data_IF_617958834610
#
_entry.id   IF_617958834610
#
_cell.length_a   1.000
_cell.length_b   1.000
_cell.length_c   1.000
_cell.angle_alpha   90.00
_cell.angle_beta   90.00
_cell.angle_gamma   90.00
#
_symmetry.space_group_name_H-M   'P 1'
#
loop_
_entity.id
_entity.type
_entity.pdbx_description
1 polymer ?
#
# COMPACT_ATOMS: atom_id res chain seq x y z
N UNK A 1 8.97 8.25 -20.81
CA UNK A 1 8.83 6.63 -20.80
C UNK A 1 10.67 6.36 -20.21
N UNK A 2 11.31 6.55 -21.74
CA UNK A 2 13.11 6.30 -21.12
C UNK A 2 13.63 6.61 -20.07
N UNK A 3 13.73 8.25 -19.60
CA UNK A 3 14.22 8.90 -18.27
C UNK A 3 13.30 8.17 -17.22
N UNK A 4 11.95 8.02 -17.22
CA UNK A 4 11.07 7.69 -16.13
C UNK A 4 11.68 6.39 -15.42
N UNK A 5 11.84 5.07 -16.66
CA UNK A 5 12.61 3.89 -16.28
C UNK A 5 14.17 4.10 -15.93
N UNK A 6 14.80 4.55 -16.18
CA UNK A 6 16.11 4.88 -15.90
C UNK A 6 16.66 5.40 -14.40
N UNK A 7 16.00 6.68 -14.35
CA UNK A 7 15.42 6.89 -12.86
C UNK A 7 14.96 5.70 -12.07
N UNK A 8 13.92 5.20 -11.90
CA UNK A 8 13.36 3.81 -11.34
C UNK A 8 14.23 2.82 -11.30
N UNK A 9 15.15 2.22 -12.55
CA UNK A 9 15.95 1.32 -12.15
C UNK A 9 17.20 1.95 -11.35
N UNK A 10 17.67 2.76 -11.18
CA UNK A 10 18.69 3.49 -10.64
C UNK A 10 18.24 3.41 -8.99
N UNK A 11 16.96 3.87 -8.86
CA UNK A 11 16.61 3.95 -7.45
C UNK A 11 16.78 1.72 -6.81
N UNK A 12 16.38 0.75 -7.67
CA UNK A 12 16.10 -0.26 -7.31
C UNK A 12 17.94 -0.62 -7.45
N UNK A 13 18.69 -0.18 -8.18
CA UNK A 13 19.78 -1.28 -8.32
C UNK A 13 20.30 -0.38 -6.94
N UNK A 14 20.04 0.80 -6.53
CA UNK A 14 20.78 1.21 -5.15
C UNK A 14 20.22 0.60 -3.85
N UNK A 15 18.82 0.31 -4.04
CA UNK A 15 18.17 -0.80 -3.06
C UNK A 15 18.73 -2.08 -3.16
N UNK A 16 18.92 -2.37 -4.07
CA UNK A 16 19.57 -3.95 -4.46
C UNK A 16 21.13 -3.88 -4.34
N UNK A 17 21.96 -2.78 -4.42
CA UNK A 17 23.31 -2.44 -4.24
C UNK A 17 23.19 -2.37 -2.35
N UNK A 18 22.74 -1.72 -2.07
CA UNK A 18 22.59 -1.85 0.20
C UNK A 18 22.63 -3.45 0.29
N UNK A 19 22.69 -4.48 -0.55
CA UNK A 19 22.80 -5.78 -0.34
C UNK A 19 24.08 -6.05 -0.58
N UNK A 20 25.54 -5.23 -0.82
CA UNK A 20 26.96 -5.34 -0.77
C UNK A 20 27.08 -4.27 0.70
N UNK A 21 26.58 -3.45 1.29
CA UNK A 21 26.91 -3.16 2.55
C UNK A 21 26.47 -3.96 3.57
N UNK A 22 27.52 -3.27 4.68
CA UNK A 22 27.51 -4.35 5.89
C UNK A 22 26.60 -4.94 6.75
N UNK A 23 26.70 -6.34 7.08
CA UNK A 23 26.35 -7.17 7.57
C UNK A 23 24.10 -6.87 8.52
N UNK A 24 24.31 -5.45 8.85
CA UNK A 24 23.51 -4.76 8.90
C UNK A 24 22.49 -4.19 7.75
N UNK A 25 22.90 -4.20 6.97
CA UNK A 25 22.06 -3.19 5.67
C UNK A 25 21.12 -4.86 4.75
N UNK A 26 22.60 -5.57 5.23
CA UNK A 26 21.99 -7.45 4.75
C UNK A 26 20.57 -7.41 5.27
N UNK A 27 20.74 -7.58 6.31
CA UNK A 27 19.87 -8.16 7.63
C UNK A 27 18.87 -7.25 7.27
N UNK A 28 18.46 -5.95 7.40
CA UNK A 28 17.01 -4.81 7.18
C UNK A 28 16.64 -5.42 5.87
N UNK A 29 17.60 -5.30 4.76
CA UNK A 29 16.80 -5.77 3.69
C UNK A 29 16.06 -7.40 3.41
N UNK A 30 16.66 -8.20 3.74
CA UNK A 30 15.69 -9.80 4.37
C UNK A 30 14.55 -9.75 5.34
N UNK A 31 14.88 -8.74 6.23
CA UNK A 31 13.95 -8.25 7.85
C UNK A 31 12.50 -7.80 6.85
N UNK A 32 12.59 -6.60 6.05
CA UNK A 32 11.59 -5.58 5.87
C UNK A 32 10.36 -7.09 5.29
N UNK A 33 10.95 -7.71 3.71
CA UNK A 33 9.69 -8.56 3.25
C UNK A 33 9.20 -9.89 4.03
N UNK A 34 9.78 -10.34 4.90
CA UNK A 34 9.48 -11.55 5.88
C UNK A 34 8.58 -11.08 6.94
N UNK A 35 9.01 -9.18 7.17
CA UNK A 35 7.80 -8.50 8.67
C UNK A 35 6.20 -8.38 7.80
N UNK A 36 6.74 -7.87 6.62
CA UNK A 36 5.59 -7.51 5.87
C UNK A 36 4.39 -8.77 5.74
N UNK A 37 5.21 -10.33 5.11
CA UNK A 37 4.75 -11.31 4.76
C UNK A 37 3.65 -11.62 6.54
N UNK A 38 4.37 -11.90 7.46
CA UNK A 38 4.46 -12.32 8.97
C UNK A 38 2.93 -11.37 9.06
N UNK A 39 3.27 -9.92 9.05
CA UNK A 39 1.46 -8.92 9.13
C UNK A 39 0.41 -9.11 8.12
N UNK A 40 1.09 -9.56 6.94
CA UNK A 40 0.05 -9.96 6.08
C UNK A 40 -0.55 -11.11 6.76
N UNK A 41 -0.20 -12.43 7.32
CA UNK A 41 -1.00 -13.48 7.60
C UNK A 41 -1.00 -13.62 9.18
N UNK A 42 -1.11 -12.58 9.59
CA UNK A 42 -1.74 -12.24 11.04
C UNK A 42 -2.92 -11.77 10.88
N UNK A 43 -2.93 -10.99 9.58
CA UNK A 43 -3.92 -10.09 9.65
C UNK A 43 -4.53 -10.64 8.81
N UNK A 44 -4.57 -11.67 8.07
CA UNK A 44 -5.61 -12.44 7.04
C UNK A 44 -5.68 -13.63 8.16
N UNK A 45 -4.87 -14.33 8.93
CA UNK A 45 -5.53 -15.23 10.02
C UNK A 45 -6.45 -14.33 11.19
N UNK A 46 -6.21 -13.40 11.61
CA UNK A 46 -7.12 -12.77 12.78
C UNK A 46 -7.94 -12.64 12.63
N UNK A 47 -8.50 -11.85 11.17
CA UNK A 47 -10.03 -11.99 10.10
C UNK A 47 -10.83 -12.91 9.94
N UNK A 48 -9.59 -14.40 9.98
CA UNK A 48 -10.84 -15.35 9.13
C UNK A 48 -11.26 -15.77 11.00
N UNK A 49 -9.94 -15.94 11.71
CA UNK A 49 -10.63 -16.42 13.36
C UNK A 49 -12.30 -15.68 13.58
N UNK A 50 -11.89 -14.03 13.73
CA UNK A 50 -13.39 -13.37 13.72
C UNK A 50 -14.49 -13.89 13.01
N UNK A 51 -14.36 -13.69 11.57
CA UNK A 51 -15.11 -14.45 11.00
C UNK A 51 -16.02 -15.82 11.36
N UNK A 52 -15.15 -16.71 11.63
CA UNK A 52 -15.34 -17.65 12.31
C UNK A 52 -15.96 -18.36 13.57
N UNK A 53 -15.72 -17.05 14.61
CA UNK A 53 -16.39 -16.77 15.95
C UNK A 53 -17.72 -16.28 15.50
N UNK A 54 -17.97 -15.48 14.35
CA UNK A 54 -19.02 -14.51 14.75
C UNK A 54 -19.87 -15.40 14.63
N UNK A 55 -20.41 -16.27 13.76
CA UNK A 55 -21.69 -17.02 13.69
C UNK A 55 -21.62 -17.48 14.82
N UNK A 56 -21.29 -18.32 15.65
CA UNK A 56 -21.84 -19.57 17.16
C UNK A 56 -22.10 -17.92 17.83
N UNK A 57 -21.38 -17.19 18.06
CA UNK A 57 -21.36 -16.00 19.37
C UNK A 57 -22.92 -15.30 18.81
N UNK A 58 -23.19 -15.05 17.40
CA UNK A 58 -24.16 -14.53 17.15
C UNK A 58 -25.65 -15.45 16.74
N UNK A 59 -25.27 -16.43 17.45
CA UNK A 59 -26.39 -17.54 16.06
C UNK A 59 -28.01 -17.32 17.16
N UNK A 60 -27.79 -16.37 18.42
CA UNK A 60 -29.51 -16.36 19.01
C UNK A 60 -29.94 -14.98 18.13
N UNK A 61 -29.19 -14.31 17.14
CA UNK A 61 -30.10 -13.30 16.40
C UNK A 61 -29.71 -13.00 14.94
N UNK A 62 -30.81 -14.13 14.37
CA UNK A 62 -30.48 -14.13 13.14
C UNK A 62 -30.08 -12.74 12.06
N UNK A 63 -29.61 -13.07 11.28
CA UNK A 63 -29.08 -12.09 10.29
C UNK A 63 -28.20 -10.95 11.15
N UNK A 64 -28.06 -10.77 12.20
CA UNK A 64 -26.61 -9.99 13.30
C UNK A 64 -25.45 -10.19 12.63
N UNK A 65 -24.64 -11.77 12.31
CA UNK A 65 -23.58 -11.85 12.11
C UNK A 65 -23.22 -11.41 10.72
N UNK A 66 -24.29 -11.17 9.59
CA UNK A 66 -23.94 -10.37 8.58
C UNK A 66 -23.43 -8.96 8.60
N UNK A 67 -24.83 -8.50 9.02
CA UNK A 67 -24.80 -7.02 9.40
C UNK A 67 -23.47 -7.00 10.11
N UNK A 68 -22.88 -7.33 11.20
CA UNK A 68 -21.88 -7.29 12.02
C UNK A 68 -20.59 -7.22 10.73
N UNK A 69 -20.39 -8.40 9.67
CA UNK A 69 -18.66 -8.57 9.02
C UNK A 69 -19.22 -7.54 8.20
N UNK A 70 -20.24 -6.88 7.33
CA UNK A 70 -20.52 -5.63 6.39
C UNK A 70 -19.95 -4.76 6.97
N UNK A 71 -20.47 -4.31 8.34
CA UNK A 71 -20.16 -3.13 8.84
C UNK A 71 -18.17 -3.14 9.04
N UNK A 72 -17.96 -4.42 9.77
CA UNK A 72 -16.50 -4.81 10.46
C UNK A 72 -15.65 -4.28 8.49
N UNK A 73 -15.70 -4.81 7.78
CA UNK A 73 -15.40 -4.71 6.33
C UNK A 73 -15.28 -3.39 5.96
N UNK A 74 -16.49 -2.59 6.13
CA UNK A 74 -16.41 -1.25 5.40
C UNK A 74 -15.94 -0.30 6.43
N UNK A 75 -15.74 -0.72 8.05
CA UNK A 75 -14.76 -0.17 8.73
C UNK A 75 -13.29 -0.02 8.54
N UNK A 76 -13.29 -1.35 8.06
CA UNK A 76 -11.78 -1.39 7.10
C UNK A 76 -11.28 -0.74 6.14
N UNK A 77 -12.12 -0.59 5.30
CA UNK A 77 -12.31 0.03 4.16
C UNK A 77 -11.82 1.74 4.51
N UNK A 78 -12.81 2.20 5.45
CA UNK A 78 -12.87 3.78 5.56
C UNK A 78 -11.54 3.90 6.22
N UNK A 79 -10.58 2.86 7.59
CA UNK A 79 -9.55 2.63 7.92
C UNK A 79 -8.23 2.87 6.69
N UNK A 80 -8.11 2.19 5.94
CA UNK A 80 -7.51 2.01 4.77
C UNK A 80 -7.35 3.30 4.13
N UNK A 81 -8.58 3.94 3.46
CA UNK A 81 -8.83 5.07 3.21
C UNK A 81 -8.05 6.22 4.19
N UNK A 82 -8.59 6.19 4.96
CA UNK A 82 -7.89 7.63 6.11
C UNK A 82 -6.31 7.31 6.22
N UNK A 83 -5.65 5.74 6.59
CA UNK A 83 -4.29 5.46 6.58
C UNK A 83 -3.83 6.07 5.25
N UNK A 84 -3.79 5.81 4.18
CA UNK A 84 -3.27 6.33 2.69
C UNK A 84 -3.24 7.67 2.71
N UNK A 85 -4.59 8.32 2.57
CA UNK A 85 -4.60 9.72 2.96
C UNK A 85 -3.84 10.32 3.73
N UNK A 86 -3.38 10.00 5.20
CA UNK A 86 -2.92 10.78 5.95
C UNK A 86 -1.04 10.51 5.92
N UNK A 87 -1.05 8.90 5.81
CA UNK A 87 0.03 8.40 5.44
C UNK A 87 0.83 9.16 3.97
N UNK A 88 -0.31 8.63 2.86
CA UNK A 88 -0.13 9.57 2.16
C UNK A 88 1.02 10.78 1.65
N UNK A 89 0.14 11.62 2.49
CA UNK A 89 0.47 13.13 2.87
C UNK A 89 2.28 13.14 2.88
N UNK A 90 2.52 12.77 3.98
CA UNK A 90 3.83 12.60 4.54
C UNK A 90 5.11 11.74 3.55
N UNK A 91 4.24 10.45 3.06
CA UNK A 91 5.15 9.64 2.13
C UNK A 91 5.55 10.42 1.08
N UNK A 92 4.20 11.32 0.39
CA UNK A 92 4.28 11.89 -0.74
C UNK A 92 5.39 13.18 -0.79
N UNK A 93 5.06 13.78 0.31
CA UNK A 93 5.73 15.18 0.20
C UNK A 93 7.19 14.65 0.48
N UNK A 94 8.01 13.74 1.01
CA UNK A 94 8.98 13.34 1.58
C UNK A 94 9.53 12.72 0.25
N UNK A 95 9.06 12.15 -0.47
CA UNK A 95 9.82 11.20 -1.92
C UNK A 95 9.76 12.64 -2.86
N UNK A 96 8.76 13.19 -3.07
CA UNK A 96 8.59 14.27 -4.39
C UNK A 96 9.33 15.40 -3.94
N UNK A 97 9.26 16.16 -2.75
CA UNK A 97 9.87 17.12 -2.51
C UNK A 97 11.05 17.40 -1.60
N UNK A 98 10.90 16.54 -0.66
CA UNK A 98 12.25 16.72 0.35
C UNK A 98 13.16 15.32 -0.49
N UNK A 99 13.35 15.15 -1.51
CA UNK A 99 14.23 13.79 -1.73
C UNK A 99 15.66 14.56 -1.37
N UNK A 100 16.66 13.92 -0.99
CA UNK A 100 17.92 14.66 -1.05
C UNK A 100 18.49 14.74 -3.07
N UNK A 101 17.92 13.59 -3.63
CA UNK A 101 18.45 13.44 -5.06
C UNK A 101 17.70 14.38 -5.60
N UNK A 102 16.66 15.35 -5.92
CA UNK A 102 15.58 16.45 -6.19
C UNK A 102 16.82 17.43 -6.90
N UNK A 103 17.26 18.17 -6.64
CA UNK A 103 18.33 19.15 -6.71
C UNK A 103 19.37 18.60 -7.92
N UNK A 104 19.94 17.19 -7.53
CA UNK A 104 20.73 16.92 -8.55
C UNK A 104 19.95 16.49 -9.90
N UNK A 105 18.77 15.62 -10.02
CA UNK A 105 17.89 15.27 -11.12
C UNK A 105 17.54 16.49 -11.87
N UNK A 106 16.89 17.75 -11.62
CA UNK A 106 16.26 18.71 -11.52
C UNK A 106 17.65 19.76 -12.36
N UNK A 107 18.81 19.33 -11.91
CA UNK A 107 20.08 20.17 -12.75
C UNK A 107 20.70 19.31 -14.07
N UNK A 108 19.96 18.01 -14.42
CA UNK A 108 20.34 17.35 -15.46
C UNK A 108 19.37 17.67 -16.44
N UNK A 109 19.75 17.77 -17.64
CA UNK A 109 18.63 17.53 -18.59
C UNK A 109 17.90 16.41 -19.12
N UNK A 110 17.34 16.34 -18.02
CA UNK A 110 16.04 15.26 -17.72
C UNK A 110 15.05 15.80 -17.94
N UNK A 111 13.88 15.45 -18.27
CA UNK A 111 12.56 16.60 -18.31
C UNK A 111 11.99 16.13 -16.99
N UNK A 112 11.16 17.80 -16.85
CA UNK A 112 10.87 17.57 -15.05
C UNK A 112 9.69 16.62 -14.69
N UNK A 113 8.88 16.38 -15.78
CA UNK A 113 7.63 15.33 -15.80
C UNK A 113 7.90 14.26 -15.66
N UNK A 114 9.13 14.03 -16.04
CA UNK A 114 9.84 12.32 -16.19
C UNK A 114 10.78 11.90 -14.29
N UNK A 115 10.76 13.23 -13.81
CA UNK A 115 11.42 13.04 -12.40
C UNK A 115 10.35 13.20 -11.35
N UNK A 116 9.21 13.68 -12.10
CA UNK A 116 7.69 13.44 -11.30
C UNK A 116 7.14 12.52 -11.06
N UNK A 117 7.39 11.82 -12.61
CA UNK A 117 6.14 10.64 -12.99
C UNK A 117 7.19 9.61 -11.92
N UNK A 118 9.10 9.25 -11.83
CA UNK A 118 9.46 8.42 -11.36
C UNK A 118 8.94 8.42 -10.02
N UNK A 119 9.01 9.36 -8.68
CA UNK A 119 9.13 9.93 -8.04
C UNK A 119 7.80 9.41 -7.53
N UNK A 120 6.80 9.75 -8.21
CA UNK A 120 5.23 9.79 -7.97
C UNK A 120 5.27 8.08 -7.48
N UNK A 121 5.52 7.34 -8.97
CA UNK A 121 5.48 5.80 -8.78
C UNK A 121 5.88 5.32 -7.55
N UNK A 122 7.49 5.48 -7.35
CA UNK A 122 8.06 5.16 -6.23
C UNK A 122 7.26 5.65 -4.79
N UNK A 123 6.69 6.56 -4.56
CA UNK A 123 6.02 6.73 -3.45
C UNK A 123 4.28 5.90 -3.42
N UNK A 124 3.92 5.55 -4.54
CA UNK A 124 2.86 5.07 -5.22
C UNK A 124 2.92 3.23 -4.13
N UNK A 125 4.29 2.96 -4.24
CA UNK A 125 5.04 1.50 -4.35
C UNK A 125 5.59 1.62 -2.87
N UNK A 126 5.72 2.47 -2.35
CA UNK A 126 5.75 2.48 -0.86
C UNK A 126 4.95 2.46 0.19
N UNK A 127 3.63 2.95 -0.36
CA UNK A 127 2.52 2.83 0.37
C UNK A 127 1.71 1.43 0.17
N UNK A 128 1.95 0.74 -1.31
CA UNK A 128 1.66 -0.28 -1.59
C UNK A 128 0.99 -1.55 -0.69
N UNK A 129 2.32 -1.64 0.21
CA UNK A 129 2.34 -2.96 1.35
C UNK A 129 1.42 -2.73 1.78
N UNK A 130 0.97 -1.44 2.83
CA UNK A 130 0.76 -1.49 3.64
C UNK A 130 -1.01 -1.15 3.83
N UNK A 131 -1.02 -1.26 2.09
CA UNK A 131 -2.51 -1.13 1.97
C UNK A 131 -3.11 -2.82 1.61
N UNK A 132 -1.93 -3.56 0.73
CA UNK A 132 -2.25 -5.12 0.71
C UNK A 132 -2.32 -5.79 2.15
N UNK A 133 -1.63 -5.30 3.21
CA UNK A 133 -1.66 -6.02 4.40
C UNK A 133 -2.86 -5.26 5.12
N UNK A 134 -2.93 -4.56 5.29
CA UNK A 134 -4.76 -4.31 6.03
C UNK A 134 -5.83 -4.29 5.00
N UNK A 135 -5.59 -3.60 4.33
CA UNK A 135 -6.60 -3.95 3.06
C UNK A 135 -6.89 -5.07 2.49
N UNK A 136 -6.00 -5.15 1.82
CA UNK A 136 -6.04 -7.06 0.98
C UNK A 136 -6.40 -8.14 1.94
N UNK A 137 -5.41 -8.60 2.95
CA UNK A 137 -5.43 -9.80 3.48
C UNK A 137 -6.94 -10.05 3.98
N UNK A 138 -7.80 -8.63 4.48
CA UNK A 138 -8.84 -8.77 5.77
C UNK A 138 -9.94 -9.35 4.54
N UNK A 139 -9.59 -8.41 3.30
CA UNK A 139 -11.12 -8.99 2.29
C UNK A 139 -10.60 -10.22 1.63
N UNK A 140 -9.19 -10.84 2.03
CA UNK A 140 -9.19 -12.15 0.85
C UNK A 140 -9.49 -12.86 2.37
N UNK A 141 -9.08 -12.69 3.61
CA UNK A 141 -9.80 -13.87 4.70
C UNK A 141 -11.43 -13.81 4.55
N UNK A 142 -12.09 -12.64 4.48
CA UNK A 142 -13.95 -12.94 3.89
C UNK A 142 -14.27 -13.79 2.79
N UNK A 143 -13.48 -13.27 2.00
CA UNK A 143 -13.47 -14.14 0.79
C UNK A 143 -13.25 -15.87 0.64
N UNK A 144 -12.29 -16.27 1.67
CA UNK A 144 -11.59 -17.07 2.01
C UNK A 144 -12.72 -18.05 2.80
N UNK A 145 -13.69 -17.32 3.73
CA UNK A 145 -14.34 -17.55 4.53
C UNK A 145 -15.84 -18.07 4.28
N UNK A 146 -15.96 -17.62 2.93
CA UNK A 146 -17.47 -17.40 2.26
C UNK A 146 -16.97 -18.24 1.11
N UNK A 147 -15.94 -18.79 0.62
CA UNK A 147 -15.80 -19.26 -0.75
C UNK A 147 -15.96 -19.20 -1.89
N UNK A 148 -15.31 -17.70 -2.00
CA UNK A 148 -15.52 -16.91 -2.94
C UNK A 148 -14.61 -16.81 -4.31
N UNK A 149 -15.17 -17.21 -5.29
CA UNK A 149 -14.49 -17.28 -6.53
C UNK A 149 -13.30 -16.63 -6.99
N UNK A 150 -12.33 -16.74 -7.58
CA UNK A 150 -10.72 -16.15 -8.36
C UNK A 150 -11.18 -14.42 -8.65
N UNK A 151 -12.60 -13.91 -9.40
CA UNK A 151 -12.46 -12.84 -9.89
C UNK A 151 -13.09 -12.09 -8.38
N UNK A 152 -13.38 -12.43 -7.05
CA UNK A 152 -13.31 -11.49 -5.86
C UNK A 152 -12.09 -10.99 -5.63
N UNK A 153 -11.34 -11.73 -5.49
CA UNK A 153 -9.96 -11.53 -4.90
C UNK A 153 -9.12 -10.61 -5.89
N UNK A 154 -9.60 -10.69 -7.07
CA UNK A 154 -8.78 -9.99 -8.59
C UNK A 154 -9.39 -8.80 -8.35
N UNK A 155 -10.63 -8.53 -8.37
CA UNK A 155 -11.30 -7.52 -8.23
C UNK A 155 -11.04 -6.78 -6.56
N UNK A 156 -10.82 -7.20 -5.47
CA UNK A 156 -9.96 -6.86 -4.38
C UNK A 156 -9.33 -6.43 -4.41
N UNK A 157 -7.84 -6.59 -5.32
CA UNK A 157 -6.74 -6.20 -5.58
C UNK A 157 -6.65 -4.86 -6.32
N UNK A 158 -7.64 -5.14 -7.55
CA UNK A 158 -7.53 -4.24 -8.37
C UNK A 158 -8.68 -3.08 -7.83
N UNK A 159 -9.48 -3.08 -7.10
CA UNK A 159 -9.71 -1.48 -6.08
C UNK A 159 -9.13 -1.24 -5.16
N UNK A 160 -8.02 -2.21 -4.38
CA UNK A 160 -7.25 -1.01 -3.91
C UNK A 160 -6.27 -0.69 -4.18
N UNK A 161 -5.70 -0.81 -5.32
CA UNK A 161 -4.41 -0.52 -6.62
C UNK A 161 -5.30 0.71 -7.01
N UNK A 162 -6.48 0.64 -7.30
CA UNK A 162 -7.49 2.30 -8.25
C UNK A 162 -7.54 3.12 -6.90
N UNK A 163 -8.24 2.40 -5.58
CA UNK A 163 -8.19 3.16 -4.28
C UNK A 163 -6.98 3.84 -4.04
N UNK A 164 -5.36 3.80 -4.01
CA UNK A 164 -4.54 3.46 -3.69
C UNK A 164 -3.97 4.94 -4.97
N UNK A 165 -4.43 4.85 -6.20
CA UNK A 165 -3.95 5.29 -7.03
C UNK A 165 -4.73 6.85 -7.29
N UNK A 166 -6.02 6.64 -7.04
CA UNK A 166 -6.77 7.83 -6.80
C UNK A 166 -6.32 8.90 -5.63
N UNK A 167 -6.64 8.37 -5.11
CA UNK A 167 -6.05 8.80 -3.56
C UNK A 167 -4.75 9.90 -3.46
N UNK A 168 -3.43 9.13 -3.80
CA UNK A 168 -2.29 9.24 -3.97
C UNK A 168 -2.11 10.57 -4.79
N UNK A 169 -3.37 10.32 -6.01
CA UNK A 169 -2.75 11.34 -7.41
C UNK A 169 -3.77 12.66 -6.85
N UNK A 170 -4.65 12.75 -6.31
CA UNK A 170 -5.57 13.65 -5.53
C UNK A 170 -4.52 14.30 -4.23
N UNK A 171 -3.53 13.67 -3.62
CA UNK A 171 -2.77 14.23 -2.86
C UNK A 171 -1.41 14.66 -3.34
N UNK A 172 -0.94 14.31 -4.55
CA UNK A 172 0.00 14.83 -5.69
C UNK A 172 -0.58 16.47 -5.57
N UNK A 173 -1.47 16.59 -6.47
CA UNK A 173 -2.68 17.62 -7.02
C UNK A 173 -2.45 18.56 -6.01
N UNK A 174 -3.10 18.54 -4.87
CA UNK A 174 -3.21 19.18 -3.84
C UNK A 174 -2.14 19.59 -3.15
N UNK A 175 -0.85 19.36 -2.94
CA UNK A 175 0.20 19.15 -2.97
C UNK A 175 1.10 20.52 -3.81
N UNK A 176 1.09 20.04 -5.13
CA UNK A 176 0.95 21.03 -5.95
C UNK A 176 0.50 22.14 -5.95
N UNK A 177 -0.75 21.82 -5.60
CA UNK A 177 -1.42 23.23 -5.50
C UNK A 177 -1.06 24.24 -4.55
N UNK A 178 -0.72 23.63 -3.01
CA UNK A 178 -0.33 23.90 -1.98
C UNK A 178 0.93 24.66 -1.68
N UNK A 179 1.91 24.16 -3.19
CA UNK A 179 3.39 24.77 -3.35
C UNK A 179 3.65 25.92 -4.13
N UNK A 180 2.16 26.38 -4.94
CA UNK A 180 2.49 27.43 -5.75
C UNK A 180 2.31 28.50 -5.10
#
# INVERSE_FOLDING_TARGET
MKYVWMILRTDLVSVLNKSKGGTKDKLQLALLPILWLVLAGGAFYGTRLFFRYLEPYLAAIPGMADAVALKFLNSVAVYVILFVFLGGFQTTFRIIYESDDIGFLLSQPVPSHSVFAAKFITAYLALLPMVLIFGGSTWFAWGSFNRAGLGFYVMVMLSFMLLLLLIHGAIALLLLLAMR
#
